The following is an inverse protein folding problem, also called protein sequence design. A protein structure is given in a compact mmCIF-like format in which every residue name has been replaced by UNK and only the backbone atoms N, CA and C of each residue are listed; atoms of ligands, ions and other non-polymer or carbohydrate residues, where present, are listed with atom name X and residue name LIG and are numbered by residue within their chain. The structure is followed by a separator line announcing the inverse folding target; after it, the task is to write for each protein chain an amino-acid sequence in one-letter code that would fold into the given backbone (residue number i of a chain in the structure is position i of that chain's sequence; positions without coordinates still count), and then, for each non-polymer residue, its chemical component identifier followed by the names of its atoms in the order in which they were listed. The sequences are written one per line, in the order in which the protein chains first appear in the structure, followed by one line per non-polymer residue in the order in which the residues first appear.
data_IF_921487357210
#
_entry.id   IF_921487357210
#
_cell.length_a   1.000
_cell.length_b   1.000
_cell.length_c   1.000
_cell.angle_alpha   90.00
_cell.angle_beta   90.00
_cell.angle_gamma   90.00
#
_symmetry.space_group_name_H-M   'P 1'
#
loop_
_entity.id
_entity.type
_entity.pdbx_description
1 polymer ?
#
# COMPACT_ATOMS: atom_id res chain seq x y z
N UNK A 1 47.57 43.85 -29.26
CA UNK A 1 47.13 42.87 -29.68
C UNK A 1 46.40 41.87 -28.76
N UNK A 2 45.60 41.47 -28.29
CA UNK A 2 44.93 40.70 -27.45
C UNK A 2 44.06 39.49 -28.40
N UNK A 3 44.79 38.29 -28.12
CA UNK A 3 44.46 37.15 -28.41
C UNK A 3 43.37 36.85 -27.65
N UNK A 4 41.77 37.11 -28.24
CA UNK A 4 40.30 36.30 -27.57
C UNK A 4 40.63 34.80 -27.91
N UNK A 5 40.71 33.92 -26.86
CA UNK A 5 40.98 32.24 -26.70
C UNK A 5 39.44 32.93 -26.93
N UNK A 6 39.35 31.95 -28.05
CA UNK A 6 37.73 31.20 -28.41
C UNK A 6 37.29 29.89 -27.40
N UNK A 7 36.97 30.19 -26.36
CA UNK A 7 36.45 29.05 -25.54
C UNK A 7 34.88 28.39 -26.26
N UNK A 8 35.38 27.31 -26.80
CA UNK A 8 34.46 26.59 -27.53
C UNK A 8 33.84 25.98 -26.67
N UNK A 9 32.39 26.22 -26.68
CA UNK A 9 31.58 25.49 -26.01
C UNK A 9 31.38 24.37 -26.41
N UNK A 10 31.67 23.29 -25.32
CA UNK A 10 32.02 21.82 -25.80
C UNK A 10 30.07 21.40 -25.75
N UNK A 11 29.61 21.52 -26.73
CA UNK A 11 28.07 20.95 -26.53
C UNK A 11 28.29 19.47 -26.83
N UNK A 12 27.98 18.78 -25.36
CA UNK A 12 27.96 17.46 -25.50
C UNK A 12 26.85 17.09 -26.18
N UNK A 13 26.75 16.35 -27.24
CA UNK A 13 26.13 15.81 -28.53
C UNK A 13 24.63 15.10 -27.83
N UNK A 14 23.46 15.79 -27.00
CA UNK A 14 22.54 14.98 -26.58
C UNK A 14 22.22 14.66 -27.50
N UNK A 15 22.13 13.14 -27.71
CA UNK A 15 20.79 12.21 -28.42
C UNK A 15 19.93 13.40 -28.64
N UNK A 16 18.98 13.58 -29.20
CA UNK A 16 17.46 13.84 -29.13
C UNK A 16 16.79 12.68 -28.52
N UNK A 17 16.13 13.23 -27.50
CA UNK A 17 15.35 12.05 -26.72
C UNK A 17 14.11 12.21 -27.46
N UNK A 18 13.57 11.28 -27.16
CA UNK A 18 12.42 10.29 -27.72
C UNK A 18 11.43 10.69 -26.43
N UNK A 19 10.09 10.44 -27.03
CA UNK A 19 9.36 10.73 -25.97
C UNK A 19 8.99 8.57 -25.66
N UNK A 20 8.82 9.01 -24.36
CA UNK A 20 8.82 7.45 -23.82
C UNK A 20 7.37 7.37 -23.71
N UNK A 21 7.05 5.86 -24.64
CA UNK A 21 5.78 4.94 -24.78
C UNK A 21 6.09 4.01 -23.98
N UNK A 22 5.40 3.96 -22.40
CA UNK A 22 5.61 2.71 -22.11
C UNK A 22 4.91 1.27 -22.82
N UNK A 23 5.50 0.37 -22.33
CA UNK A 23 4.77 -1.37 -22.84
C UNK A 23 3.51 -1.17 -22.09
N UNK A 24 3.00 -2.08 -22.33
CA UNK A 24 1.93 -2.24 -21.86
C UNK A 24 2.20 -4.03 -21.37
N UNK A 25 1.86 -4.02 -19.87
CA UNK A 25 2.18 -4.78 -18.66
C UNK A 25 0.77 -5.14 -18.06
N UNK A 26 0.42 -6.52 -17.81
CA UNK A 26 -0.37 -6.96 -16.73
C UNK A 26 0.52 -6.85 -15.21
N UNK A 27 0.04 -6.20 -14.25
CA UNK A 27 0.69 -5.91 -13.26
C UNK A 27 0.02 -6.79 -12.24
N UNK A 28 0.56 -7.90 -11.76
CA UNK A 28 0.33 -8.96 -10.31
C UNK A 28 1.52 -9.25 -9.99
N UNK A 29 2.17 -8.28 -9.68
CA UNK A 29 3.66 -7.61 -8.61
C UNK A 29 3.53 -7.28 -7.20
N UNK A 30 3.69 -6.51 -5.99
CA UNK A 30 3.55 -6.86 -5.18
C UNK A 30 2.96 -5.32 -4.92
N UNK A 31 2.85 -4.82 -6.40
CA UNK A 31 2.43 -2.87 -6.56
C UNK A 31 3.95 -2.31 -7.24
N UNK A 32 3.56 -1.81 -8.16
CA UNK A 32 1.78 -0.59 -8.12
C UNK A 32 1.17 -1.61 -9.22
N UNK A 33 -0.08 -1.49 -8.87
CA UNK A 33 -1.46 -2.48 -9.95
C UNK A 33 -1.53 -2.08 -10.93
N UNK A 34 -2.41 -2.80 -11.68
CA UNK A 34 -2.80 -2.04 -13.11
C UNK A 34 -3.89 -0.85 -12.35
N UNK A 35 -3.62 0.23 -13.67
CA UNK A 35 -4.82 1.35 -13.00
C UNK A 35 -5.93 1.02 -14.21
N UNK A 36 -6.91 1.27 -13.82
CA UNK A 36 -8.18 1.30 -14.39
C UNK A 36 -8.36 2.56 -15.73
N UNK A 37 -8.71 1.64 -16.47
CA UNK A 37 -8.61 2.93 -17.95
C UNK A 37 -9.37 4.17 -17.54
N UNK A 38 -10.47 4.10 -16.70
CA UNK A 38 -11.32 5.20 -16.31
C UNK A 38 -10.44 6.34 -15.23
N UNK A 39 -8.98 5.97 -14.53
CA UNK A 39 -8.70 6.46 -13.89
C UNK A 39 -7.12 7.17 -14.67
N UNK A 40 -7.00 6.58 -15.49
CA UNK A 40 -6.08 6.95 -17.08
C UNK A 40 -6.42 8.16 -17.69
N UNK A 41 -7.89 7.95 -17.89
CA UNK A 41 -8.91 9.22 -18.39
C UNK A 41 -8.83 10.13 -17.49
N UNK A 42 -8.75 9.70 -16.50
CA UNK A 42 -9.12 11.26 -15.55
C UNK A 42 -8.12 12.07 -15.16
N UNK A 43 -6.94 11.63 -14.74
CA UNK A 43 -5.75 11.91 -15.03
C UNK A 43 -5.06 13.11 -16.29
N UNK A 44 -5.69 12.41 -17.60
CA UNK A 44 -5.37 13.32 -18.43
C UNK A 44 -6.28 14.53 -18.70
N UNK A 45 -7.08 14.89 -17.83
CA UNK A 45 -8.10 16.22 -17.99
C UNK A 45 -7.71 17.19 -17.67
N UNK A 46 -8.02 17.91 -18.15
CA UNK A 46 -7.54 19.82 -18.22
C UNK A 46 -6.94 20.03 -17.08
N UNK A 47 -5.97 20.03 -16.28
CA UNK A 47 -5.36 21.05 -15.00
C UNK A 47 -6.06 22.76 -14.83
N UNK A 48 -6.87 22.52 -13.57
CA UNK A 48 -7.33 23.69 -12.96
C UNK A 48 -6.23 24.20 -12.24
N UNK A 49 -6.78 25.62 -11.45
CA UNK A 49 -5.58 25.87 -10.36
C UNK A 49 -6.17 25.24 -9.12
N UNK A 50 -5.00 25.29 -8.25
CA UNK A 50 -4.85 24.50 -6.81
C UNK A 50 -6.59 25.08 -5.71
N UNK A 51 -6.73 26.62 -6.20
CA UNK A 51 -7.40 27.03 -5.02
C UNK A 51 -9.09 27.72 -6.10
N UNK A 52 -9.19 26.92 -7.47
CA UNK A 52 -10.15 26.75 -7.76
C UNK A 52 -11.82 26.26 -7.28
N UNK A 53 -12.55 26.86 -7.57
CA UNK A 53 -13.97 26.29 -6.56
C UNK A 53 -13.95 24.95 -7.04
N UNK A 54 -14.32 24.42 -8.26
CA UNK A 54 -14.58 23.72 -8.71
C UNK A 54 -13.54 22.38 -8.35
N UNK A 55 -12.26 22.86 -7.95
CA UNK A 55 -10.86 21.67 -7.55
C UNK A 55 -11.24 21.71 -5.94
N UNK A 56 -11.86 22.95 -5.43
CA UNK A 56 -11.77 22.27 -3.69
C UNK A 56 -13.43 22.28 -3.92
N UNK A 57 -14.50 22.10 -4.35
CA UNK A 57 -15.50 21.00 -4.41
C UNK A 57 -14.86 19.35 -4.52
N UNK A 58 -14.46 19.39 -5.45
CA UNK A 58 -13.55 17.75 -5.78
C UNK A 58 -12.74 17.33 -4.44
N UNK A 59 -12.17 18.50 -3.45
CA UNK A 59 -11.37 18.06 -2.89
C UNK A 59 -12.03 17.18 -1.72
N UNK A 60 -13.22 17.95 -1.36
CA UNK A 60 -14.14 17.62 -0.19
C UNK A 60 -15.12 16.50 -0.58
N UNK A 61 -15.29 16.37 -1.87
CA UNK A 61 -15.74 14.68 -2.66
C UNK A 61 -14.73 13.73 -2.06
N UNK A 62 -13.22 14.11 -2.55
CA UNK A 62 -12.42 13.03 -2.39
C UNK A 62 -11.88 13.04 -0.71
N UNK A 63 -12.38 13.88 0.04
CA UNK A 63 -12.92 14.08 1.62
C UNK A 63 -14.03 12.40 1.93
N UNK A 64 -14.47 13.00 2.17
CA UNK A 64 -16.15 12.37 1.80
C UNK A 64 -15.95 10.80 1.25
N UNK A 65 -15.59 10.34 0.05
CA UNK A 65 -14.89 8.99 -0.27
C UNK A 65 -13.94 8.68 0.14
N UNK A 66 -12.92 9.11 0.99
CA UNK A 66 -12.09 8.52 1.88
C UNK A 66 -12.46 8.26 2.55
N UNK A 67 -13.44 8.71 3.59
CA UNK A 67 -14.12 8.65 4.84
C UNK A 67 -15.20 6.98 4.35
N UNK A 68 -15.94 7.51 3.75
CA UNK A 68 -16.38 5.88 3.13
C UNK A 68 -15.43 4.79 2.85
N UNK A 69 -14.54 4.40 2.24
CA UNK A 69 -13.83 3.94 1.92
C UNK A 69 -12.75 3.26 3.29
N UNK A 70 -12.31 4.47 4.12
CA UNK A 70 -11.73 4.14 5.64
C UNK A 70 -13.15 3.60 6.56
N UNK A 71 -14.10 3.88 6.73
CA UNK A 71 -15.64 3.30 6.96
C UNK A 71 -15.24 4.22 8.62
N UNK A 72 -15.31 5.37 7.93
CA UNK A 72 -15.29 6.27 9.42
C UNK A 72 -15.83 7.54 9.07
N UNK A 73 -15.97 8.11 10.22
CA UNK A 73 -16.31 10.14 10.08
C UNK A 73 -15.52 10.71 10.90
N UNK A 74 -13.80 10.25 10.87
CA UNK A 74 -13.03 11.35 11.15
C UNK A 74 -12.94 12.51 9.77
N UNK A 75 -13.29 14.13 10.83
CA UNK A 75 -12.60 14.71 10.06
C UNK A 75 -11.12 15.10 9.44
N UNK A 76 -10.39 14.96 10.25
CA UNK A 76 -8.72 14.45 10.06
C UNK A 76 -8.69 13.48 9.29
N UNK A 77 -9.20 13.50 7.81
CA UNK A 77 -9.51 12.74 6.96
C UNK A 77 -8.80 13.11 5.22
N UNK A 78 -7.33 12.43 4.85
CA UNK A 78 -7.19 13.37 3.53
C UNK A 78 -5.92 12.57 2.68
N UNK A 79 -5.83 12.86 1.07
CA UNK A 79 -4.47 12.28 0.79
C UNK A 79 -3.31 13.62 1.16
N UNK A 80 -2.38 12.45 1.40
CA UNK A 80 -1.16 13.22 1.30
C UNK A 80 -0.64 13.76 0.24
N UNK A 81 -0.06 14.57 -0.07
CA UNK A 81 0.46 14.82 -1.82
C UNK A 81 2.39 13.99 -1.82
N UNK A 82 1.87 12.68 -1.78
CA UNK A 82 3.56 12.23 -1.82
C UNK A 82 3.19 10.36 -1.04
N UNK A 83 3.81 9.51 -1.73
CA UNK A 83 3.26 8.16 -2.03
C UNK A 83 3.35 7.46 0.28
N UNK A 84 2.91 6.48 0.00
CA UNK A 84 2.36 5.39 1.01
C UNK A 84 3.69 5.95 2.18
N UNK A 85 4.87 5.68 1.79
CA UNK A 85 6.22 6.02 2.79
C UNK A 85 6.08 7.96 3.20
N UNK A 86 5.17 8.28 2.58
CA UNK A 86 5.22 9.34 3.29
C UNK A 86 3.92 9.69 4.52
N UNK A 87 3.01 9.16 3.45
CA UNK A 87 2.00 8.77 5.10
C UNK A 87 2.17 8.07 6.00
N UNK A 88 3.14 7.24 6.21
CA UNK A 88 3.95 6.22 7.58
C UNK A 88 4.72 7.59 8.29
N UNK A 89 5.54 7.87 7.38
CA UNK A 89 6.11 9.32 7.97
C UNK A 89 5.49 10.41 8.33
N UNK A 90 3.89 10.81 7.98
CA UNK A 90 2.98 11.64 8.60
C UNK A 90 2.62 11.31 9.95
N UNK A 91 2.42 9.76 9.65
CA UNK A 91 1.31 9.55 11.31
C UNK A 91 2.67 9.55 12.28
N UNK A 92 3.92 9.17 11.98
CA UNK A 92 4.76 9.13 13.49
C UNK A 92 5.61 10.41 13.56
N UNK A 93 5.96 11.49 12.94
CA UNK A 93 6.33 12.68 12.96
C UNK A 93 4.83 13.83 13.64
N UNK A 94 3.67 13.47 13.15
CA UNK A 94 2.66 14.08 14.07
C UNK A 94 2.55 13.75 15.15
N UNK A 95 2.34 12.21 15.38
CA UNK A 95 1.90 12.05 16.82
C UNK A 95 3.01 11.38 17.83
N UNK A 96 4.59 11.45 17.52
CA UNK A 96 5.76 11.72 18.60
C UNK A 96 6.46 12.67 18.57
N UNK A 97 6.54 12.84 19.78
CA UNK A 97 8.18 13.69 19.40
C UNK A 97 9.20 13.06 20.80
N UNK A 98 10.05 13.84 20.88
CA UNK A 98 11.44 13.42 21.40
C UNK A 98 11.22 12.89 23.00
N UNK A 99 11.68 11.48 23.02
CA UNK A 99 11.14 10.59 24.16
C UNK A 99 10.31 9.74 24.43
N UNK A 100 9.41 10.43 23.74
CA UNK A 100 8.10 9.29 23.34
C UNK A 100 8.76 7.90 23.17
N UNK A 101 7.84 6.91 23.63
CA UNK A 101 7.81 5.10 23.41
C UNK A 101 6.61 5.51 22.32
N UNK A 102 7.31 4.50 21.64
CA UNK A 102 6.08 3.78 20.88
C UNK A 102 6.75 1.94 20.33
N UNK A 103 5.57 1.06 20.47
CA UNK A 103 5.33 -0.11 20.34
C UNK A 103 5.64 -0.40 19.05
N UNK A 104 6.29 -1.16 17.87
CA UNK A 104 5.98 -1.37 17.17
C UNK A 104 6.07 -3.17 16.61
N UNK A 105 4.92 -3.76 16.30
CA UNK A 105 4.66 -4.87 15.81
C UNK A 105 5.58 -5.43 14.59
N UNK A 106 6.46 -6.06 13.84
CA UNK A 106 7.26 -6.48 12.72
C UNK A 106 7.84 -8.09 12.60
N UNK A 107 6.71 -8.45 11.66
CA UNK A 107 6.85 -9.22 11.19
C UNK A 107 7.16 -9.49 9.23
N UNK A 108 7.81 -8.48 8.88
CA UNK A 108 8.26 -8.09 7.72
C UNK A 108 8.93 -6.92 7.45
N UNK A 109 9.27 -6.33 5.88
CA UNK A 109 9.58 -5.43 6.21
C UNK A 109 9.27 -4.21 6.50
N UNK A 110 8.09 -3.95 6.36
CA UNK A 110 7.43 -2.63 6.74
C UNK A 110 6.90 -2.32 8.74
N UNK A 111 7.34 -2.92 8.89
CA UNK A 111 7.63 -2.96 10.68
C UNK A 111 8.87 -2.30 11.08
N UNK A 112 9.66 -3.13 10.26
CA UNK A 112 11.36 -2.56 10.51
C UNK A 112 11.16 -0.99 9.75
N UNK A 113 10.54 -0.44 8.95
CA UNK A 113 10.55 0.89 8.30
C UNK A 113 9.86 1.88 9.09
N UNK A 114 8.66 1.64 9.87
CA UNK A 114 7.94 1.72 11.09
C UNK A 114 9.06 2.40 12.56
N UNK A 115 9.59 1.38 12.74
CA UNK A 115 10.56 1.58 13.79
C UNK A 115 11.65 2.48 13.20
N UNK A 116 12.20 2.65 11.94
CA UNK A 116 13.51 3.64 11.24
C UNK A 116 12.48 4.81 11.74
N UNK A 117 10.89 5.29 11.15
CA UNK A 117 10.46 6.42 11.26
C UNK A 117 10.72 6.92 13.11
N UNK A 118 10.15 5.93 14.15
CA UNK A 118 9.91 6.33 15.03
C UNK A 118 11.21 6.69 15.66
N UNK A 119 12.62 5.91 16.07
CA UNK A 119 14.01 6.61 16.18
C UNK A 119 14.05 7.76 15.65
N UNK A 120 13.86 8.21 13.92
CA UNK A 120 14.00 9.58 13.46
C UNK A 120 13.31 10.98 13.82
N UNK A 121 12.23 10.39 14.70
CA UNK A 121 11.69 11.22 15.68
C UNK A 121 12.10 11.13 17.01
N UNK A 122 13.26 10.49 17.14
CA UNK A 122 13.96 11.09 18.60
C UNK A 122 13.07 10.37 19.72
N UNK A 123 12.16 9.35 19.32
CA UNK A 123 11.50 8.69 20.43
C UNK A 123 11.96 7.42 20.42
N UNK A 124 11.29 6.00 21.10
CA UNK A 124 12.05 5.17 21.49
C UNK A 124 11.06 4.16 20.35
N UNK A 125 11.62 2.74 19.54
CA UNK A 125 10.97 1.63 19.34
C UNK A 125 11.23 0.72 20.06
N UNK A 126 9.92 0.10 21.34
CA UNK A 126 9.83 -1.36 21.43
C UNK A 126 9.53 -1.94 20.42
N UNK A 127 10.47 -3.34 20.27
CA UNK A 127 9.77 -4.21 18.99
C UNK A 127 9.10 -5.17 19.62
N UNK A 128 7.90 -5.25 18.82
CA UNK A 128 7.60 -7.10 19.30
C UNK A 128 7.61 -7.71 17.62
N UNK A 129 8.95 -8.73 17.77
CA UNK A 129 9.20 -9.55 16.69
C UNK A 129 8.61 -10.69 16.36
N UNK A 130 7.82 -10.95 15.02
CA UNK A 130 7.34 -12.39 14.93
C UNK A 130 7.64 -12.95 13.61
N UNK A 131 8.12 -14.33 13.43
CA UNK A 131 8.64 -15.09 12.09
C UNK A 131 8.26 -14.69 11.19
N UNK A 132 8.91 -14.25 10.03
CA UNK A 132 8.48 -14.07 8.74
C UNK A 132 7.51 -14.62 8.07
N UNK A 133 6.71 -14.36 7.73
CA UNK A 133 5.40 -15.59 7.33
C UNK A 133 4.28 -16.01 8.37
N UNK A 134 4.29 -15.32 9.27
CA UNK A 134 3.32 -15.71 10.76
C UNK A 134 2.68 -14.25 10.85
N UNK A 135 1.43 -14.15 11.41
CA UNK A 135 0.76 -13.13 11.84
C UNK A 135 1.65 -12.41 13.56
N UNK A 136 0.87 -11.11 13.64
CA UNK A 136 1.34 -10.76 14.94
C UNK A 136 0.77 -11.38 15.88
N UNK A 137 1.55 -12.38 16.93
CA UNK A 137 1.08 -12.49 18.16
C UNK A 137 0.80 -11.49 19.11
N UNK A 138 -0.60 -11.52 19.71
CA UNK A 138 -1.76 -10.58 20.37
C UNK A 138 -0.98 -11.43 22.11
N UNK A 139 -0.37 -12.42 22.24
CA UNK A 139 0.28 -12.70 23.58
C UNK A 139 1.77 -11.58 23.37
N UNK A 140 2.17 -11.70 22.92
CA UNK A 140 3.89 -10.66 22.53
C UNK A 140 3.60 -9.06 22.75
N UNK A 141 2.49 -9.30 21.89
CA UNK A 141 2.05 -7.63 22.25
C UNK A 141 1.11 -6.53 23.18
N UNK A 142 0.48 -8.07 24.02
CA UNK A 142 0.23 -7.36 25.12
C UNK A 142 0.80 -7.80 26.75
N UNK A 143 1.91 -8.61 26.37
CA UNK A 143 3.12 -8.50 27.01
C UNK A 143 4.09 -6.84 27.26
N UNK A 144 3.97 -6.93 26.28
CA UNK A 144 4.69 -5.66 25.33
C UNK A 144 3.93 -4.17 25.83
N UNK A 145 2.62 -3.97 26.06
CA UNK A 145 1.98 -3.07 26.46
C UNK A 145 2.29 -2.81 27.90
N UNK A 146 2.42 -4.04 28.80
CA UNK A 146 1.88 -4.19 29.81
C UNK A 146 3.47 -3.81 30.44
N UNK A 147 4.54 -3.97 30.01
CA UNK A 147 6.30 -3.69 30.07
C UNK A 147 6.34 -1.74 30.01
N UNK A 148 5.35 -1.59 28.82
CA UNK A 148 5.37 -0.12 28.54
C UNK A 148 4.36 1.03 28.86
N UNK A 149 3.61 1.01 29.90
CA UNK A 149 2.52 1.51 30.46
C UNK A 149 2.99 2.86 30.00
N UNK A 150 3.88 3.99 29.48
CA UNK A 150 4.12 5.07 29.19
C UNK A 150 3.87 4.95 27.47
N UNK A 151 4.09 3.82 26.64
CA UNK A 151 3.83 3.91 25.26
C UNK A 151 2.96 4.54 24.59
N UNK A 152 2.83 5.78 23.85
CA UNK A 152 1.90 6.39 23.08
C UNK A 152 1.13 5.65 22.42
N UNK A 153 1.84 4.81 21.57
CA UNK A 153 1.14 3.78 20.72
C UNK A 153 1.88 2.87 20.18
N UNK A 154 0.99 2.25 19.69
CA UNK A 154 0.72 0.21 18.97
C UNK A 154 0.52 0.60 17.72
N UNK A 155 1.78 0.14 17.15
CA UNK A 155 1.97 0.32 15.53
C UNK A 155 2.31 -1.27 14.87
N UNK A 156 1.25 -1.39 13.35
CA UNK A 156 1.60 -2.71 13.34
C UNK A 156 1.03 -2.41 11.43
N UNK A 157 1.49 -3.52 10.51
CA UNK A 157 1.15 -3.67 9.94
C UNK A 157 -0.32 -4.77 9.15
N UNK A 158 -1.04 -3.84 8.55
CA UNK A 158 -2.58 -4.97 9.15
C UNK A 158 -2.22 -6.12 7.72
N UNK A 159 -1.68 -5.57 6.47
CA UNK A 159 -1.12 -6.68 5.42
C UNK A 159 -0.23 -6.53 4.83
N UNK A 160 0.87 -6.98 5.15
CA UNK A 160 2.22 -6.76 5.14
C UNK A 160 2.67 -7.65 3.57
N UNK A 161 2.91 -6.82 2.89
CA UNK A 161 3.21 -7.22 1.52
C UNK A 161 4.26 -7.87 1.36
N UNK A 162 5.35 -7.56 2.10
CA UNK A 162 7.33 -8.30 2.01
C UNK A 162 6.70 -10.31 2.28
N UNK A 163 6.01 -10.49 2.99
CA UNK A 163 5.32 -12.41 3.41
C UNK A 163 3.99 -12.29 3.29
N UNK A 164 2.76 -11.35 2.72
CA UNK A 164 1.48 -12.31 2.07
C UNK A 164 1.17 -12.64 3.10
N UNK A 165 1.31 -12.04 4.53
CA UNK A 165 0.58 -12.13 5.67
C UNK A 165 -0.48 -10.93 6.35
N UNK A 166 -1.57 -11.59 6.81
CA UNK A 166 -2.97 -10.67 7.60
C UNK A 166 -2.91 -10.77 8.91
N UNK A 167 -2.66 -9.86 9.72
CA UNK A 167 -2.39 -9.60 10.94
C UNK A 167 -3.80 -9.57 11.59
N UNK A 168 -4.22 -9.17 12.41
CA UNK A 168 -5.69 -9.17 13.55
C UNK A 168 -5.77 -7.86 13.68
N UNK A 169 -6.28 -7.02 12.92
CA UNK A 169 -5.75 -5.49 13.14
C UNK A 169 -7.33 -5.50 14.48
N UNK A 170 -8.53 -6.13 14.04
CA UNK A 170 -9.33 -5.39 15.08
C UNK A 170 -8.82 -6.02 16.65
N UNK A 171 -8.15 -7.50 16.81
CA UNK A 171 -7.72 -7.66 18.05
C UNK A 171 -6.96 -6.35 18.59
N UNK A 172 -5.96 -6.74 17.74
CA UNK A 172 -4.71 -5.85 17.87
C UNK A 172 -5.09 -4.44 18.49
N UNK A 173 -5.91 -2.98 17.86
CA UNK A 173 -6.51 -1.90 18.13
C UNK A 173 -7.55 -2.65 19.39
N UNK A 174 -7.87 -3.32 19.67
CA UNK A 174 -8.74 -3.33 20.76
C UNK A 174 -7.32 -3.88 22.29
N UNK A 175 -6.58 -4.24 22.01
CA UNK A 175 -5.39 -4.42 23.25
C UNK A 175 -4.64 -3.08 23.17
N UNK A 176 -4.59 -1.94 21.97
CA UNK A 176 -3.71 -1.22 22.25
C UNK A 176 -5.02 0.19 23.45
N UNK A 177 -6.57 0.05 23.15
CA UNK A 177 -7.42 1.01 23.54
C UNK A 177 -7.60 0.04 25.08
N UNK A 178 -7.35 -0.88 25.36
CA UNK A 178 -7.29 -1.30 26.67
C UNK A 178 -6.26 -0.93 27.29
N UNK A 179 -5.14 -0.43 26.70
CA UNK A 179 -3.94 -0.17 27.60
C UNK A 179 -3.81 1.41 27.30
N UNK A 180 -4.88 1.82 26.90
CA UNK A 180 -4.75 3.27 26.69
C UNK A 180 -3.56 4.01 25.64
N UNK A 181 -3.23 2.85 24.58
CA UNK A 181 -2.43 3.11 23.34
C UNK A 181 -3.06 3.64 22.25
N UNK A 182 -2.56 4.61 21.37
CA UNK A 182 -3.11 5.05 20.40
C UNK A 182 -3.05 3.74 19.37
N UNK A 183 -3.99 3.24 18.32
CA UNK A 183 -3.75 2.40 17.69
C UNK A 183 -3.50 2.99 16.25
N UNK A 184 -2.37 2.66 15.91
CA UNK A 184 -1.92 2.78 14.29
C UNK A 184 -1.72 1.45 13.28
N UNK A 185 -2.33 2.07 12.45
CA UNK A 185 -2.58 0.66 11.07
C UNK A 185 -1.98 0.71 10.03
N UNK A 186 -0.97 0.17 9.72
CA UNK A 186 -0.47 -0.07 8.08
C UNK A 186 -1.52 -0.31 7.01
N UNK A 187 -1.99 0.56 6.68
CA UNK A 187 -3.34 -0.15 5.23
C UNK A 187 -3.21 -0.15 3.83
N UNK A 188 -1.66 -0.37 3.74
CA UNK A 188 -1.27 0.46 2.24
C UNK A 188 -1.70 -1.03 1.43
N UNK A 189 -1.81 -2.01 1.61
CA UNK A 189 -2.24 -2.85 0.90
C UNK A 189 -3.50 -4.07 1.18
N UNK A 190 -4.35 -3.04 2.41
CA UNK A 190 -5.51 -3.96 3.05
C UNK A 190 -6.78 -2.66 2.74
N UNK A 191 -6.56 -1.44 2.26
CA UNK A 191 -7.50 -0.89 2.03
C UNK A 191 -8.35 -1.03 0.74
N UNK A 192 -9.74 -0.85 0.69
CA UNK A 192 -10.23 -1.77 -0.59
C UNK A 192 -10.08 -3.10 -0.93
N UNK A 193 -9.10 -3.68 -0.46
CA UNK A 193 -8.91 -5.17 -0.66
C UNK A 193 -8.87 -6.38 0.21
N UNK A 194 -9.92 -6.01 1.54
CA UNK A 194 -9.94 -6.79 2.06
C UNK A 194 -10.68 -5.89 3.29
N UNK A 195 -11.32 -6.18 4.37
CA UNK A 195 -12.17 -5.74 5.66
C UNK A 195 -11.42 -4.53 6.47
N UNK A 196 -11.86 -3.49 6.31
CA UNK A 196 -11.28 -2.52 7.10
C UNK A 196 -12.37 -1.57 7.44
N UNK A 197 -12.54 -1.17 9.20
CA UNK A 197 -13.46 -0.45 9.70
C UNK A 197 -12.61 -0.06 10.88
N UNK A 198 -12.25 1.72 10.67
CA UNK A 198 -11.10 2.50 11.52
C UNK A 198 -12.44 2.64 12.13
N UNK A 199 -13.79 3.33 12.41
CA UNK A 199 -14.40 3.20 13.41
C UNK A 199 -14.44 2.45 14.51
N UNK A 200 -15.21 1.03 13.73
CA UNK A 200 -15.57 -0.06 14.53
C UNK A 200 -14.37 -0.75 15.35
N UNK A 201 -13.45 -0.60 14.74
CA UNK A 201 -12.35 -1.41 15.04
C UNK A 201 -11.61 -0.04 16.22
N UNK A 202 -11.82 0.95 16.41
CA UNK A 202 -10.98 1.88 16.93
C UNK A 202 -9.46 2.06 16.63
N UNK A 203 -9.58 2.31 15.40
CA UNK A 203 -7.94 3.01 14.94
C UNK A 203 -7.86 4.32 15.13
N UNK A 204 -6.99 4.70 15.50
CA UNK A 204 -6.66 5.88 15.82
C UNK A 204 -5.86 6.93 14.85
N UNK A 205 -4.91 6.54 13.94
CA UNK A 205 -4.71 6.52 13.24
C UNK A 205 -4.25 5.50 11.76
N UNK A 206 -4.12 5.63 10.69
CA UNK A 206 -4.16 5.19 9.50
C UNK A 206 -3.59 5.59 8.26
N UNK A 207 -2.82 4.78 7.61
CA UNK A 207 -2.41 5.35 6.51
C UNK A 207 -2.40 4.25 5.31
N UNK A 208 -2.61 4.69 3.89
CA UNK A 208 -2.47 3.92 2.88
C UNK A 208 -1.77 4.27 1.79
N UNK A 209 -1.49 3.67 0.33
CA UNK A 209 -0.76 3.79 -0.85
C UNK A 209 -2.36 3.57 -1.61
N UNK A 210 -2.04 4.68 -3.03
CA UNK A 210 -3.19 4.76 -4.03
C UNK A 210 -2.81 3.24 -4.77
N UNK A 211 -1.34 3.26 -5.08
CA UNK A 211 -1.46 2.59 -6.24
C UNK A 211 -1.16 0.47 -6.02
N UNK A 212 -2.47 0.47 -4.75
CA UNK A 212 -2.82 -1.16 -4.51
C UNK A 212 -4.06 -1.45 -4.58
N UNK A 213 -4.98 -2.00 -3.92
CA UNK A 213 -6.04 -2.11 -3.75
C UNK A 213 -6.98 -0.56 -4.67
N UNK A 214 -6.92 0.20 -4.34
CA UNK A 214 -7.42 1.43 -4.83
C UNK A 214 -7.60 1.68 -6.47
N UNK A 215 -6.26 1.22 -6.94
CA UNK A 215 -6.13 0.73 -8.70
C UNK A 215 -5.59 2.32 -9.18
N UNK A 216 -5.30 2.99 -8.55
CA UNK A 216 -4.79 4.22 -9.24
C UNK A 216 -2.88 4.37 -9.09
N UNK A 217 -2.68 5.25 -9.78
CA UNK A 217 -1.63 5.94 -9.94
C UNK A 217 -0.52 5.99 -8.77
N UNK A 218 0.65 5.50 -8.47
CA UNK A 218 1.39 5.98 -7.20
C UNK A 218 1.54 7.32 -7.25
N UNK A 219 1.84 7.94 -5.80
CA UNK A 219 2.19 9.68 -5.55
C UNK A 219 1.40 9.58 -4.48
N UNK A 220 0.18 9.54 -4.34
CA UNK A 220 -0.83 9.81 -3.18
C UNK A 220 -1.18 9.31 -1.89
N UNK A 221 -1.14 9.89 -0.86
CA UNK A 221 -1.48 8.44 0.47
C UNK A 221 -2.30 8.98 1.04
N UNK A 222 -3.77 8.10 1.29
CA UNK A 222 -4.73 8.37 2.02
C UNK A 222 -4.12 8.07 3.21
N UNK A 223 -4.42 9.01 4.20
CA UNK A 223 -4.66 9.20 5.61
C UNK A 223 -5.68 9.25 6.68
N UNK A 224 -5.76 8.88 7.80
CA UNK A 224 -7.36 8.96 8.94
C UNK A 224 -6.44 9.11 10.41
N UNK A 225 -7.64 9.84 11.31
CA UNK A 225 -7.01 10.12 12.59
C UNK A 225 -8.25 10.61 13.25
N UNK A 226 -8.34 9.93 14.55
CA UNK A 226 -9.69 9.79 15.00
C UNK A 226 -8.91 10.96 16.18
N UNK A 227 -10.17 11.30 16.63
CA UNK A 227 -9.95 12.89 17.11
C UNK A 227 -9.13 12.93 18.49
N UNK A 228 -9.16 11.54 18.84
CA UNK A 228 -8.43 10.92 20.05
C UNK A 228 -6.70 11.52 19.48
N UNK A 229 -6.23 11.10 17.94
CA UNK A 229 -4.74 11.19 17.57
C UNK A 229 -5.21 12.65 16.99
N UNK A 230 -6.03 12.98 16.45
CA UNK A 230 -5.68 14.78 16.36
C UNK A 230 -5.43 15.92 17.90
N UNK A 231 -6.54 15.48 18.42
CA UNK A 231 -5.82 15.72 20.10
C UNK A 231 -4.31 15.76 20.16
N UNK A 232 -3.63 14.59 20.44
CA UNK A 232 -2.04 14.80 20.15
C UNK A 232 -1.77 15.56 19.52
N UNK A 233 -2.02 15.54 18.22
CA UNK A 233 -1.17 16.20 17.10
C UNK A 233 -1.37 17.87 17.75
N UNK A 234 -2.96 18.43 18.25
CA UNK A 234 -2.69 19.77 18.54
C UNK A 234 -2.04 19.87 19.95
N UNK A 235 -2.17 19.42 20.60
CA UNK A 235 -1.48 19.68 22.19
C UNK A 235 0.33 19.19 22.05
N UNK A 236 0.76 19.19 20.55
CA UNK A 236 2.39 18.97 20.74
C UNK A 236 2.95 20.15 21.27
N UNK A 237 3.83 19.59 21.83
CA UNK A 237 5.09 20.82 22.68
C UNK A 237 6.01 21.47 21.45
N UNK A 238 6.19 20.59 20.71
CA UNK A 238 7.49 20.85 19.76
C UNK A 238 6.84 21.03 18.41
N UNK A 239 6.68 22.19 17.47
CA UNK A 239 6.99 21.75 16.20
C UNK A 239 6.93 20.25 15.58
N UNK A 240 6.32 20.07 14.45
CA UNK A 240 6.57 18.61 13.85
C UNK A 240 7.95 19.01 13.43
N UNK A 241 8.83 17.82 13.01
CA UNK A 241 10.08 18.23 12.28
C UNK A 241 10.08 18.26 10.23
N UNK A 242 8.75 18.00 10.19
CA UNK A 242 8.60 18.22 8.68
C UNK A 242 7.37 19.31 8.54
N UNK A 243 7.73 20.84 8.08
CA UNK A 243 6.83 21.51 7.52
C UNK A 243 5.82 21.21 6.79
N UNK A 244 6.61 20.47 5.66
CA UNK A 244 5.53 19.88 4.84
C UNK A 244 4.69 18.33 5.28
N UNK A 245 4.83 18.01 6.23
CA UNK A 245 4.02 16.82 6.64
C UNK A 245 2.96 17.40 8.12
N UNK A 246 3.76 18.44 8.20
CA UNK A 246 2.50 18.99 9.57
C UNK A 246 0.82 19.17 9.40
N UNK A 247 0.01 18.20 10.07
CA UNK A 247 -1.18 18.33 9.55
C UNK A 247 -1.62 19.84 10.10
N UNK A 248 -1.12 20.21 11.22
CA UNK A 248 -1.92 21.52 11.91
C UNK A 248 -1.61 22.89 10.42
N UNK A 249 -0.56 22.33 10.06
CA UNK A 249 -0.33 23.27 8.54
C UNK A 249 -1.36 23.02 7.32
N UNK A 250 -1.22 21.40 7.24
CA UNK A 250 -2.17 20.87 6.34
C UNK A 250 -3.73 21.12 5.96
N UNK A 251 -4.22 20.81 7.43
CA UNK A 251 -5.38 21.42 7.87
C UNK A 251 -5.95 22.36 7.09
N UNK A 252 -5.25 23.56 7.12
CA UNK A 252 -5.72 24.76 6.94
C UNK A 252 -6.07 24.61 4.86
N UNK A 253 -5.44 23.65 4.20
CA UNK A 253 -5.70 23.29 3.02
C UNK A 253 -7.25 22.28 2.77
N UNK A 254 -6.95 21.39 3.55
CA UNK A 254 -8.12 20.05 3.55
C UNK A 254 -9.04 20.67 4.72
N UNK A 255 -8.98 21.23 5.67
CA UNK A 255 -10.23 21.72 6.32
C UNK A 255 -11.36 22.12 5.68
N UNK A 256 -12.35 21.65 6.09
CA UNK A 256 -14.15 22.72 5.14
C UNK A 256 -14.10 23.73 6.15
N UNK A 257 -13.34 24.84 6.40
CA UNK A 257 -13.68 25.93 6.80
C UNK A 257 -13.89 26.68 5.02
N UNK A 258 -15.10 27.71 5.39
CA UNK A 258 -15.36 28.54 3.97
C UNK A 258 -14.52 28.89 3.16
N UNK A 259 -12.83 29.39 4.04
CA UNK A 259 -11.57 30.15 3.63
C UNK A 259 -10.02 28.85 3.60
N UNK A 260 -10.38 28.58 2.54
CA UNK A 260 -8.81 27.72 2.80
C UNK A 260 -7.82 27.98 2.78
N UNK A 261 -6.54 27.97 3.39
CA UNK A 261 -5.63 28.20 3.40
C UNK A 261 -4.44 27.79 2.28
N UNK A 262 -3.74 28.57 1.83
CA UNK A 262 -2.69 27.94 0.64
C UNK A 262 -1.69 27.44 1.85
N UNK A 263 -1.64 25.92 1.64
CA UNK A 263 -0.14 24.81 2.18
C UNK A 263 0.89 24.46 0.90
N UNK A 264 0.74 23.91 -0.07
CA UNK A 264 1.80 23.34 -0.86
C UNK A 264 0.43 23.94 -2.04
N UNK A 265 1.28 23.40 -3.37
CA UNK A 265 0.17 23.51 -5.06
C UNK A 265 0.20 21.82 -4.89
N UNK A 266 -0.90 21.13 -4.49
CA UNK A 266 -1.55 20.13 -5.00
C UNK A 266 -1.54 19.43 -5.78
N UNK A 267 -1.25 18.00 -6.08
CA UNK A 267 -0.95 17.22 -7.40
C UNK A 267 -2.12 17.56 -8.11
N UNK A 268 -2.68 18.49 -8.75
CA UNK A 268 -4.04 18.09 -8.98
C UNK A 268 -4.89 17.53 -9.94
N UNK A 269 -4.10 16.50 -10.92
CA UNK A 269 -4.39 15.69 -11.89
C UNK A 269 -4.51 13.88 -11.07
N UNK A 270 -2.72 14.17 -10.18
CA UNK A 270 -3.24 13.13 -9.49
C UNK A 270 -4.47 12.89 -8.15
N UNK A 271 -4.60 13.79 -8.12
CA UNK A 271 -6.47 14.11 -7.01
C UNK A 271 -7.35 13.52 -7.93
N UNK A 272 -7.34 13.96 -9.23
CA UNK A 272 -8.44 13.25 -10.40
C UNK A 272 -8.48 11.99 -10.40
N UNK A 273 -7.46 11.55 -10.59
CA UNK A 273 -7.69 10.28 -10.50
C UNK A 273 -7.74 9.42 -9.22
N UNK A 274 -7.38 9.59 -7.89
CA UNK A 274 -7.50 9.09 -6.21
C UNK A 274 -9.10 9.46 -6.72
N UNK A 275 -9.99 10.54 -6.51
CA UNK A 275 -11.24 10.75 -7.19
C UNK A 275 -12.20 9.78 -8.01
N UNK A 276 -11.54 9.40 -9.44
CA UNK A 276 -12.23 8.47 -10.01
C UNK A 276 -12.31 7.23 -9.79
N UNK A 277 -10.81 6.53 -8.92
CA UNK A 277 -10.46 5.33 -8.03
C UNK A 277 -11.91 5.14 -6.91
N UNK A 278 -11.88 6.26 -6.09
CA UNK A 278 -12.67 6.35 -4.93
C UNK A 278 -14.02 5.87 -5.55
N UNK A 279 -14.53 7.02 -6.49
CA UNK A 279 -15.97 6.71 -7.43
C UNK A 279 -16.09 5.03 -8.05
N UNK A 280 -14.80 4.81 -8.19
CA UNK A 280 -14.98 3.07 -8.71
C UNK A 280 -15.31 2.28 -7.42
N UNK A 281 -14.87 2.17 -6.69
CA UNK A 281 -14.90 1.76 -5.01
C UNK A 281 -16.26 1.88 -4.45
N UNK A 282 -17.00 3.05 -4.95
CA UNK A 282 -18.17 3.55 -4.21
C UNK A 282 -19.11 2.49 -4.92
N UNK A 283 -18.77 2.54 -6.25
CA UNK A 283 -19.64 1.81 -7.41
C UNK A 283 -19.93 0.34 -7.03
N UNK A 284 -18.76 -0.36 -7.27
CA UNK A 284 -18.33 -1.92 -6.78
C UNK A 284 -19.29 -1.82 -5.66
N UNK A 285 -18.72 -0.89 -4.19
CA UNK A 285 -18.86 -1.29 -3.12
C UNK A 285 -17.83 -1.86 -2.29
N UNK A 286 -17.36 -1.51 -1.05
CA UNK A 286 -16.61 -2.50 -0.16
C UNK A 286 -16.80 -3.81 0.25
N UNK A 287 -18.00 -4.09 0.48
CA UNK A 287 -18.23 -5.64 0.41
C UNK A 287 -17.41 -6.64 -1.00
N UNK A 288 -18.10 -6.43 -1.90
CA UNK A 288 -18.15 -6.63 -3.58
C UNK A 288 -16.71 -6.81 -3.56
N UNK A 289 -15.89 -5.65 -3.30
CA UNK A 289 -14.70 -5.53 -3.47
C UNK A 289 -13.58 -6.66 -2.63
N UNK A 290 -13.78 -6.59 -1.65
CA UNK A 290 -13.37 -8.01 -0.61
C UNK A 290 -14.15 -9.20 -0.99
N UNK A 291 -15.05 -9.51 -1.38
CA UNK A 291 -15.45 -10.10 -1.98
C UNK A 291 -14.37 -11.07 -3.34
N UNK A 292 -14.52 -10.11 -4.16
CA UNK A 292 -14.18 -9.99 -5.26
C UNK A 292 -12.43 -10.37 -5.08
N UNK A 293 -11.74 -9.91 -4.32
CA UNK A 293 -10.17 -10.61 -4.40
C UNK A 293 -10.42 -11.74 -3.38
N UNK A 294 -10.88 -12.12 -2.73
CA UNK A 294 -11.01 -13.37 -2.06
C UNK A 294 -11.31 -14.93 -2.94
N UNK A 295 -12.69 -14.29 -3.39
CA UNK A 295 -12.61 -15.33 -4.70
C UNK A 295 -11.62 -15.70 -5.74
N UNK A 296 -11.07 -14.45 -6.25
CA UNK A 296 -9.67 -14.89 -7.32
C UNK A 296 -8.44 -15.12 -6.42
N UNK A 297 -8.48 -14.80 -5.16
CA UNK A 297 -7.49 -15.81 -4.57
C UNK A 297 -7.51 -17.19 -3.90
N UNK A 298 -8.71 -17.63 -4.30
CA UNK A 298 -9.68 -19.44 -3.99
C UNK A 298 -9.14 -19.49 -5.38
N UNK A 299 -9.60 -18.99 -6.29
CA UNK A 299 -8.86 -19.94 -7.53
C UNK A 299 -7.60 -19.55 -8.36
N UNK A 300 -6.54 -18.71 -7.78
CA UNK A 300 -5.54 -18.72 -7.62
C UNK A 300 -4.79 -19.79 -6.83
N UNK A 301 -4.97 -19.58 -5.85
CA UNK A 301 -4.60 -20.98 -5.13
C UNK A 301 -5.02 -22.24 -5.36
N UNK A 302 -5.98 -22.51 -5.99
CA UNK A 302 -6.59 -23.73 -6.32
C UNK A 302 -5.56 -24.25 -8.10
N UNK A 303 -5.05 -23.18 -8.89
CA UNK A 303 -4.14 -22.79 -9.68
C UNK A 303 -2.57 -23.40 -9.71
N UNK A 304 -2.54 -22.90 -8.61
CA UNK A 304 -0.90 -22.83 -8.31
C UNK A 304 -0.57 -24.14 -7.54
N UNK A 305 -1.63 -24.76 -6.35
CA UNK A 305 -1.37 -26.05 -5.96
C UNK A 305 -1.61 -27.43 -7.51
N UNK A 306 -2.51 -27.08 -8.39
CA UNK A 306 -2.29 -27.66 -9.34
C UNK A 306 -1.60 -27.83 -10.08
N UNK A 307 -0.55 -26.58 -10.17
CA UNK A 307 0.93 -27.01 -10.66
C UNK A 307 2.02 -27.92 -9.52
N UNK A 308 1.55 -28.17 -8.39
CA UNK A 308 2.51 -28.87 -7.44
C UNK A 308 3.22 -27.62 -7.35
N UNK A 309 2.90 -26.61 -6.80
CA UNK A 309 3.21 -25.38 -5.78
C UNK A 309 2.43 -25.13 -4.88
N UNK A 310 3.59 -24.59 -3.95
CA UNK A 310 3.10 -24.04 -2.26
C UNK A 310 2.86 -23.04 -1.71
N UNK A 311 2.36 -22.58 -1.32
CA UNK A 311 2.28 -20.86 -0.03
C UNK A 311 3.40 -21.11 1.11
N UNK A 312 3.69 -20.24 1.57
CA UNK A 312 4.48 -19.87 2.62
C UNK A 312 3.54 -19.91 4.00
N UNK A 313 2.53 -18.74 3.05
CA UNK A 313 1.75 -18.40 4.95
C UNK A 313 0.73 -19.48 4.81
N UNK A 314 0.48 -20.18 6.12
CA UNK A 314 -0.68 -20.00 6.97
C UNK A 314 -2.26 -19.51 6.21
N UNK A 315 -2.76 -20.62 5.59
CA UNK A 315 -4.20 -20.49 4.86
C UNK A 315 -5.28 -19.18 5.75
N UNK A 316 -5.13 -19.11 7.31
CA UNK A 316 -6.22 -18.53 8.13
C UNK A 316 -5.43 -17.30 8.19
N UNK A 317 -4.09 -16.86 8.04
CA UNK A 317 -3.82 -15.65 8.02
C UNK A 317 -2.92 -15.18 6.50
N UNK A 318 -3.13 -15.88 5.28
CA UNK A 318 -3.47 -15.86 3.81
C UNK A 318 -3.36 -14.37 3.27
N UNK A 319 -3.25 -13.23 2.76
CA UNK A 319 -3.54 -12.25 1.92
C UNK A 319 -4.20 -12.83 0.70
N UNK A 320 -5.68 -12.35 0.83
CA UNK A 320 -6.07 -12.59 -0.86
C UNK A 320 -5.56 -11.62 -1.84
N UNK A 321 -4.97 -10.54 -1.64
CA UNK A 321 -4.08 -9.39 -2.49
C UNK A 321 -2.87 -9.96 -2.47
N UNK A 322 -2.46 -10.09 -1.54
CA UNK A 322 -0.95 -11.13 -2.12
C UNK A 322 -0.42 -12.24 -1.46
N UNK A 323 0.52 -12.77 -2.34
CA UNK A 323 0.56 -14.38 -2.61
C UNK A 323 1.55 -14.49 -2.19
N UNK A 324 2.25 -14.94 -1.72
CA UNK A 324 3.81 -15.85 -1.79
C UNK A 324 3.91 -16.65 -1.96
N UNK A 325 4.39 -17.73 -2.83
CA UNK A 325 4.46 -18.67 -3.85
C UNK A 325 6.01 -19.39 -3.35
N UNK A 326 5.72 -20.29 -3.15
CA UNK A 326 7.64 -21.34 -3.08
C UNK A 326 7.55 -22.15 -4.18
N UNK A 327 9.10 -21.67 -5.34
CA UNK A 327 9.70 -22.48 -5.90
C UNK A 327 10.48 -23.41 -5.68
N UNK A 328 10.48 -24.18 -6.51
CA UNK A 328 11.75 -25.47 -6.22
C UNK A 328 12.43 -25.26 -6.56
N UNK A 329 14.17 -25.56 -5.71
CA UNK A 329 15.07 -25.11 -5.88
C UNK A 329 15.91 -25.41 -7.34
N UNK A 330 15.54 -25.87 -8.13
CA UNK A 330 15.69 -26.53 -9.36
C UNK A 330 15.74 -24.97 -10.35
N UNK A 331 14.99 -24.32 -9.81
CA UNK A 331 13.77 -23.24 -10.84
C UNK A 331 14.81 -21.97 -10.68
N UNK A 332 15.04 -21.58 -11.70
CA UNK A 332 15.64 -19.86 -11.75
C UNK A 332 14.71 -18.97 -11.87
N UNK A 333 14.22 -18.12 -10.58
CA UNK A 333 13.68 -17.32 -10.21
C UNK A 333 13.69 -15.94 -11.69
N UNK A 334 15.04 -15.55 -11.32
CA UNK A 334 14.72 -14.35 -12.33
C UNK A 334 14.58 -15.05 -13.95
N UNK A 335 14.90 -16.40 -14.40
CA UNK A 335 14.71 -16.88 -15.78
C UNK A 335 12.88 -16.87 -15.75
N UNK A 336 12.58 -17.22 -15.23
CA UNK A 336 11.02 -17.15 -14.79
C UNK A 336 10.20 -15.85 -14.97
N UNK A 337 10.92 -14.80 -14.34
CA UNK A 337 10.21 -13.67 -14.05
C UNK A 337 10.33 -12.77 -15.63
N UNK A 338 11.60 -12.99 -16.23
CA UNK A 338 12.11 -12.14 -17.20
C UNK A 338 11.11 -13.10 -18.33
N UNK A 339 10.91 -14.23 -18.48
CA UNK A 339 9.64 -15.01 -19.27
C UNK A 339 8.89 -14.34 -19.33
N UNK A 340 8.18 -14.61 -18.09
CA UNK A 340 6.97 -14.10 -18.23
C UNK A 340 6.77 -12.70 -18.45
N UNK A 341 7.41 -11.62 -18.56
CA UNK A 341 7.53 -10.26 -18.67
C UNK A 341 7.58 -10.28 -20.00
N UNK A 342 8.68 -10.95 -21.00
CA UNK A 342 8.56 -10.64 -22.31
C UNK A 342 7.97 -11.49 -23.09
N UNK A 343 7.20 -12.41 -22.89
CA UNK A 343 6.61 -13.84 -23.18
C UNK A 343 5.05 -13.62 -23.78
N UNK A 344 4.91 -13.09 -21.92
CA UNK A 344 3.34 -12.90 -21.29
C UNK A 344 3.25 -11.23 -21.42
N UNK A 345 4.03 -9.90 -20.94
CA UNK A 345 3.48 -8.92 -20.86
C UNK A 345 3.28 -9.29 -19.63
N UNK A 346 3.39 -10.22 -18.30
CA UNK A 346 3.08 -10.17 -17.34
C UNK A 346 4.32 -10.02 -16.01
N UNK A 347 3.91 -9.16 -15.46
CA UNK A 347 5.01 -8.82 -14.22
C UNK A 347 4.37 -9.62 -12.46
N UNK A 348 5.46 -10.08 -12.12
CA UNK A 348 5.11 -10.82 -10.79
C UNK A 348 6.47 -10.26 -10.11
N UNK A 349 6.49 -10.13 -8.75
CA UNK A 349 7.71 -10.02 -7.98
C UNK A 349 8.32 -11.14 -7.38
N UNK A 350 9.97 -10.25 -6.98
CA UNK A 350 10.42 -11.36 -6.27
C UNK A 350 9.96 -11.17 -4.73
N UNK A 351 11.20 -12.34 -4.05
CA UNK A 351 10.72 -12.61 -2.40
C UNK A 351 11.65 -11.03 -2.49
N UNK A 352 11.65 -10.77 -1.18
CA UNK A 352 12.44 -9.52 0.20
C UNK A 352 12.78 -10.44 0.82
N UNK A 353 14.29 -10.23 1.80
CA UNK A 353 14.62 -9.92 2.99
C UNK A 353 14.91 -12.16 3.02
N UNK A 354 14.44 -12.19 3.91
CA UNK A 354 14.40 -13.74 4.25
C UNK A 354 13.98 -14.76 3.54
N UNK A 355 13.23 -14.69 2.32
CA UNK A 355 12.33 -14.71 1.27
C UNK A 355 13.24 -14.70 0.00
N UNK A 356 14.14 -13.78 -0.43
CA UNK A 356 15.17 -13.47 -1.37
C UNK A 356 15.11 -14.77 -2.25
N UNK A 357 14.95 -14.86 -3.22
CA UNK A 357 15.24 -16.46 -4.19
C UNK A 357 14.38 -17.48 -4.12
N UNK A 358 13.27 -17.50 -2.91
CA UNK A 358 13.12 -18.33 -2.60
C UNK A 358 11.78 -18.65 -3.49
N UNK A 359 10.65 -17.25 -3.01
CA UNK A 359 9.60 -17.41 -3.44
C UNK A 359 8.91 -16.35 -4.56
N UNK A 360 8.09 -16.26 -5.55
CA UNK A 360 7.83 -15.09 -6.13
C UNK A 360 6.44 -14.56 -4.87
N UNK A 361 5.83 -13.30 -4.98
CA UNK A 361 5.04 -12.76 -5.15
C UNK A 361 4.08 -12.00 -5.75
N UNK A 362 2.82 -12.56 -6.11
CA UNK A 362 2.01 -12.85 -6.74
C UNK A 362 0.68 -12.07 -6.58
N UNK A 363 0.32 -10.59 -6.82
CA UNK A 363 -0.22 -10.03 -6.51
C UNK A 363 -1.99 -9.92 -7.20
N UNK A 364 -2.83 -9.69 -6.68
CA UNK A 364 -4.64 -9.53 -6.88
C UNK A 364 -4.76 -8.29 -6.47
N UNK A 365 -4.63 -7.21 -6.92
CA UNK A 365 -4.85 -5.91 -6.17
C UNK A 365 -6.06 -5.18 -7.17
N UNK A 366 -6.87 -4.93 -6.85
CA UNK A 366 -8.06 -3.84 -7.16
C UNK A 366 -8.25 -4.56 -8.58
N UNK A 367 -8.06 -3.07 -9.72
CA UNK A 367 -8.42 -3.67 -11.10
C UNK A 367 -7.69 -5.13 -11.62
N UNK A 368 -6.38 -5.11 -10.92
CA UNK A 368 -5.99 -6.62 -11.58
C UNK A 368 -6.28 -7.91 -11.09
N UNK A 369 -7.19 -7.47 -9.67
CA UNK A 369 -7.60 -8.97 -9.36
C UNK A 369 -9.24 -9.53 -9.71
N UNK A 370 -8.47 -9.65 -11.08
CA UNK A 370 -9.84 -10.28 -12.11
C UNK A 370 -9.34 -12.07 -12.41
N UNK A 371 -10.67 -12.61 -13.04
CA UNK A 371 -10.48 -14.12 -13.75
C UNK A 371 -9.69 -13.90 -14.34
N UNK A 372 -9.65 -13.13 -15.80
CA UNK A 372 -8.81 -13.05 -16.40
C UNK A 372 -7.19 -13.26 -16.65
N UNK A 373 -7.23 -12.37 -15.33
CA UNK A 373 -5.59 -11.92 -14.85
C UNK A 373 -5.32 -13.53 -13.97
N UNK A 374 -6.19 -13.98 -13.33
CA UNK A 374 -5.80 -15.18 -12.43
C UNK A 374 -5.29 -16.62 -13.44
N UNK A 375 -6.61 -16.30 -14.62
CA UNK A 375 -6.08 -17.55 -15.73
C UNK A 375 -5.16 -17.21 -16.80
N UNK A 376 -4.39 -15.94 -16.87
CA UNK A 376 -3.21 -15.68 -17.85
C UNK A 376 -1.87 -15.88 -16.56
N UNK A 377 -2.26 -15.89 -15.09
CA UNK A 377 -1.04 -15.91 -14.60
C UNK A 377 -0.49 -17.19 -14.83
N UNK A 378 -2.05 -18.11 -14.24
CA UNK A 378 -1.53 -19.60 -14.11
C UNK A 378 -1.30 -20.49 -15.28
N UNK A 379 -1.13 -19.77 -16.43
CA UNK A 379 -1.24 -20.50 -17.95
C UNK A 379 0.31 -19.99 -18.21
N UNK A 380 0.43 -19.03 -17.90
CA UNK A 380 1.93 -18.45 -18.44
C UNK A 380 3.05 -19.07 -17.51
N UNK A 381 2.69 -18.83 -15.67
CA UNK A 381 3.48 -19.53 -14.90
C UNK A 381 3.60 -21.28 -15.48
N UNK A 382 2.54 -21.62 -15.82
CA UNK A 382 2.70 -22.93 -16.01
C UNK A 382 3.60 -23.60 -17.53
N UNK A 383 2.71 -22.31 -18.15
CA UNK A 383 4.18 -22.84 -19.50
C UNK A 383 5.72 -22.59 -19.83
N UNK A 384 6.02 -21.36 -18.82
CA UNK A 384 7.64 -21.23 -18.28
C UNK A 384 7.69 -22.12 -17.42
N UNK A 385 7.18 -22.71 -16.10
CA UNK A 385 7.78 -23.84 -15.80
C UNK A 385 7.64 -25.23 -16.41
N UNK A 386 6.63 -25.66 -17.54
CA UNK A 386 7.13 -26.54 -18.29
C UNK A 386 8.85 -26.19 -18.85
N UNK A 387 8.85 -25.35 -19.67
CA UNK A 387 10.18 -24.64 -20.38
C UNK A 387 11.30 -24.73 -19.49
N UNK A 388 11.35 -24.44 -18.30
CA UNK A 388 12.20 -25.26 -17.31
C UNK A 388 12.46 -26.80 -16.72
N UNK A 389 11.54 -27.77 -17.41
CA UNK A 389 11.93 -28.79 -17.35
C UNK A 389 11.07 -29.40 -16.03
N UNK A 390 9.83 -28.74 -15.56
CA UNK A 390 8.87 -29.49 -14.35
C UNK A 390 7.87 -29.56 -15.44
N UNK A 391 7.40 -30.93 -14.88
CA UNK A 391 5.95 -31.78 -15.17
C UNK A 391 5.06 -30.94 -14.70
N UNK A 392 4.36 -29.82 -15.24
CA UNK A 392 2.96 -29.33 -14.81
C UNK A 392 2.18 -29.36 -15.97
N UNK A 393 1.01 -29.61 -15.85
CA UNK A 393 -0.38 -29.12 -16.75
C UNK A 393 -0.78 -27.97 -16.68
N UNK A 394 -0.70 -26.67 -17.54
CA UNK A 394 -0.93 -25.20 -17.20
C UNK A 394 -2.53 -25.24 -17.58
N UNK A 395 -2.96 -26.59 -18.66
CA UNK A 395 -4.72 -26.49 -18.57
C UNK A 395 -5.59 -27.09 -17.51
N UNK A 396 -5.00 -27.67 -16.68
CA UNK A 396 -5.28 -28.57 -15.46
C UNK A 396 -5.53 -27.38 -14.72
N UNK A 397 -4.11 -26.48 -14.55
CA UNK A 397 -4.11 -25.30 -13.22
C UNK A 397 -5.43 -23.96 -13.69
N UNK A 398 -5.50 -23.66 -14.84
CA UNK A 398 -6.88 -22.85 -14.96
C UNK A 398 -8.05 -23.95 -15.01
N UNK A 399 -7.91 -24.67 -15.18
CA UNK A 399 -9.64 -25.72 -14.65
C UNK A 399 -10.25 -25.59 -13.43
N UNK A 400 -8.57 -26.07 -12.32
CA UNK A 400 -9.17 -26.08 -11.16
C UNK A 400 -9.49 -24.52 -10.62
N UNK A 401 -8.28 -23.74 -11.13
CA UNK A 401 -9.01 -22.51 -10.69
C UNK A 401 -10.92 -21.98 -11.06
N UNK A 402 -10.91 -22.42 -12.37
CA UNK A 402 -12.52 -21.99 -12.85
C UNK A 402 -13.48 -22.94 -11.95
N UNK A 403 -13.09 -24.13 -11.64
CA UNK A 403 -14.04 -24.86 -10.27
C UNK A 403 -14.37 -24.24 -9.14
N UNK A 404 -13.56 -23.09 -8.95
CA UNK A 404 -13.54 -22.30 -7.67
C UNK A 404 -14.94 -21.26 -7.45
N UNK A 405 -15.12 -20.78 -8.86
CA UNK A 405 -15.81 -19.75 -8.88
C UNK A 405 -17.30 -20.21 -8.90
#
# INVERSE_FOLDING_TARGET
NAALENKSIVFYGASMFNSFHPPVRTLMGPGPSDVNPRILEALSRPTVGHLDPAFIDMMDEVKALLQYVFQTKNELTLPVSAPGSAGMETVFTNLLERGDKAIICQNGVFGGRMKENVERCGAEAVMVQDDWGTAVDLNKVEDALKANPDAKLLAFVHAETSTGVRSDAKALCALARQYDCLAVVDAVTSLAGIELKVDEWGIDAIYSGTQKCLSCVPGLSPVSFSERAAQVIRERKTPVQSWFLDLNLVMGYWGGSAKRAYHHTAPVNSLYALHESLVIVQEEGLEQSWQRHASNHRALVAGIESLGLSFVVDAACRLPQLNLVKFPDTIDDAVVRSALLSDYSLEIGSGLGAFAGKVWRIGLMGFASSQTNVYLCLSALGNVLRQQGLDVDPAAAVLAAKQTY
#
